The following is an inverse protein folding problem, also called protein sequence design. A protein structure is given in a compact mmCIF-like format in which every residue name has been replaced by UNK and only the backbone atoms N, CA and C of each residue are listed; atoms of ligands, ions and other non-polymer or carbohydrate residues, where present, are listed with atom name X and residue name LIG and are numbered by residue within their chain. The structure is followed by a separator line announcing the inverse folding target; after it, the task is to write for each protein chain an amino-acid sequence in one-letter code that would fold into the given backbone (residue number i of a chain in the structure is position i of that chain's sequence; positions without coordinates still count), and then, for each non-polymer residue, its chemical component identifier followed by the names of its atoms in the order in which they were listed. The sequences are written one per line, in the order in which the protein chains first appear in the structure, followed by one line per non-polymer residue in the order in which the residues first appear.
data_IF_569362302277
#
_entry.id   IF_569362302277
#
_cell.length_a   1.000
_cell.length_b   1.000
_cell.length_c   1.000
_cell.angle_alpha   90.00
_cell.angle_beta   90.00
_cell.angle_gamma   90.00
#
_symmetry.space_group_name_H-M   'P 1'
#
loop_
_entity.id
_entity.type
_entity.pdbx_description
1 polymer ?
#
# COMPACT_ATOMS: atom_id res chain seq x y z
N UNK A 1 41.36 -56.96 -40.79
CA UNK A 1 41.83 -58.34 -40.72
C UNK A 1 43.06 -58.59 -39.48
N UNK A 2 42.84 -58.96 -38.29
CA UNK A 2 44.04 -59.34 -37.37
C UNK A 2 44.29 -58.26 -36.62
N UNK A 3 44.36 -58.13 -34.90
CA UNK A 3 44.61 -58.77 -33.90
C UNK A 3 45.24 -58.03 -32.76
N UNK A 4 45.10 -57.55 -31.60
CA UNK A 4 45.21 -57.82 -30.33
C UNK A 4 46.84 -58.33 -29.78
N UNK A 5 47.14 -57.30 -28.59
CA UNK A 5 47.89 -57.37 -27.90
C UNK A 5 48.17 -56.38 -26.61
N UNK A 6 47.03 -56.24 -25.46
CA UNK A 6 47.18 -56.69 -24.25
C UNK A 6 48.78 -56.69 -23.38
N UNK A 7 48.57 -56.64 -22.01
CA UNK A 7 48.92 -56.26 -20.98
C UNK A 7 50.55 -55.62 -20.74
N UNK A 8 50.82 -54.60 -19.68
CA UNK A 8 49.95 -54.99 -18.03
C UNK A 8 50.65 -53.77 -17.22
N UNK A 9 49.67 -53.17 -16.20
CA UNK A 9 49.32 -53.66 -14.76
C UNK A 9 50.56 -53.45 -13.82
N UNK A 10 50.88 -52.67 -12.97
CA UNK A 10 50.91 -52.16 -11.99
C UNK A 10 50.46 -50.53 -11.45
N UNK A 11 49.57 -50.67 -10.11
CA UNK A 11 48.96 -51.19 -8.94
C UNK A 11 50.25 -49.76 -8.15
N UNK A 12 49.20 -48.67 -7.26
CA UNK A 12 49.36 -48.04 -6.41
C UNK A 12 48.50 -48.43 -5.43
N UNK A 13 47.98 -49.11 -4.06
CA UNK A 13 46.95 -48.94 -3.50
C UNK A 13 47.66 -48.09 -2.09
N UNK A 14 47.19 -47.33 -1.69
CA UNK A 14 46.67 -46.67 -0.63
C UNK A 14 45.15 -45.47 -0.21
N UNK A 15 44.37 -45.83 0.31
CA UNK A 15 43.80 -46.89 2.15
C UNK A 15 44.63 -45.34 2.68
N UNK A 16 43.15 -44.16 3.04
CA UNK A 16 42.99 -43.22 4.17
C UNK A 16 41.61 -43.46 4.12
N UNK A 17 40.68 -44.07 5.16
CA UNK A 17 39.85 -44.01 6.29
C UNK A 17 39.16 -42.90 6.40
N UNK A 18 37.81 -42.88 6.18
CA UNK A 18 36.55 -42.45 6.61
C UNK A 18 36.71 -41.89 7.59
N UNK A 19 36.12 -40.31 7.27
CA UNK A 19 35.65 -39.37 8.24
C UNK A 19 34.03 -39.11 7.95
N UNK A 20 32.87 -39.94 8.60
CA UNK A 20 31.55 -39.34 8.56
C UNK A 20 31.90 -37.83 9.10
N UNK A 21 31.52 -37.29 8.14
CA UNK A 21 30.96 -35.87 8.77
C UNK A 21 29.04 -35.80 8.41
N UNK A 22 28.43 -35.75 9.39
CA UNK A 22 26.94 -36.22 9.52
C UNK A 22 26.55 -34.14 9.24
N UNK A 23 26.58 -33.95 7.68
CA UNK A 23 26.05 -33.05 7.34
C UNK A 23 24.51 -32.72 7.46
N UNK A 24 24.40 -32.41 8.77
CA UNK A 24 22.55 -32.61 8.83
C UNK A 24 22.16 -31.28 7.89
N UNK A 25 21.64 -31.31 7.10
CA UNK A 25 21.07 -30.32 6.36
C UNK A 25 20.30 -29.74 6.99
N UNK A 26 20.49 -28.76 8.22
CA UNK A 26 19.49 -27.59 8.56
C UNK A 26 19.29 -26.51 7.29
N UNK A 27 18.02 -26.91 6.24
CA UNK A 27 17.46 -25.75 5.28
C UNK A 27 17.33 -25.07 5.92
N UNK A 28 18.46 -24.12 5.97
CA UNK A 28 18.15 -22.90 6.63
C UNK A 28 17.44 -21.97 5.21
N UNK A 29 15.76 -21.90 5.40
CA UNK A 29 15.40 -21.12 4.86
C UNK A 29 15.30 -19.54 4.99
N UNK A 30 16.68 -19.38 4.54
CA UNK A 30 16.49 -17.35 4.38
C UNK A 30 15.33 -17.02 3.36
N UNK A 31 14.23 -17.40 3.46
CA UNK A 31 13.27 -16.33 3.24
C UNK A 31 13.74 -15.17 2.77
N UNK A 32 14.48 -14.84 1.99
CA UNK A 32 15.16 -13.67 1.05
C UNK A 32 13.50 -12.19 1.52
N UNK A 33 13.37 -11.70 2.56
CA UNK A 33 12.29 -10.86 2.62
C UNK A 33 12.82 -9.93 1.49
N UNK A 34 11.82 -9.73 0.12
CA UNK A 34 11.55 -8.56 -0.54
C UNK A 34 11.34 -7.79 -0.16
N UNK A 35 12.14 -6.90 -0.25
CA UNK A 35 12.98 -5.52 0.07
C UNK A 35 11.03 -4.52 -0.31
N UNK A 36 10.23 -4.40 0.66
CA UNK A 36 9.28 -3.46 0.62
C UNK A 36 9.82 -2.33 0.87
N UNK A 37 8.73 -1.41 0.31
CA UNK A 37 8.70 -0.16 0.32
C UNK A 37 9.02 0.50 1.33
N UNK A 38 9.84 1.45 1.94
CA UNK A 38 10.15 1.79 2.96
C UNK A 38 8.54 2.48 3.66
N UNK A 39 8.20 1.58 4.34
CA UNK A 39 6.67 2.08 5.29
C UNK A 39 7.24 3.50 5.81
N UNK A 40 5.97 3.98 5.68
CA UNK A 40 5.55 5.59 5.76
C UNK A 40 6.58 6.37 5.58
N UNK A 41 6.48 6.33 4.27
CA UNK A 41 7.11 7.53 2.80
C UNK A 41 6.33 8.47 2.34
N UNK A 42 7.19 9.60 2.66
CA UNK A 42 6.44 11.15 2.63
C UNK A 42 7.19 11.43 0.88
N UNK A 43 6.61 12.35 0.11
CA UNK A 43 7.42 13.24 -0.95
C UNK A 43 7.48 14.62 -0.19
N UNK A 44 8.63 14.56 0.10
CA UNK A 44 9.68 15.83 0.56
C UNK A 44 9.95 16.63 0.11
N UNK A 45 10.21 17.87 -0.74
CA UNK A 45 10.99 19.04 -0.97
C UNK A 45 12.51 18.32 -0.50
N UNK A 46 13.24 17.72 -1.27
CA UNK A 46 14.73 17.66 -1.20
C UNK A 46 15.28 19.16 -1.33
N UNK A 47 15.79 20.03 -0.78
CA UNK A 47 16.79 20.93 -1.13
C UNK A 47 17.78 20.39 -1.83
N UNK A 48 17.91 21.13 -3.10
CA UNK A 48 19.24 21.02 -3.96
C UNK A 48 20.74 21.12 -3.14
N UNK A 49 20.66 21.56 -1.87
CA UNK A 49 21.34 21.87 -0.55
C UNK A 49 22.51 20.59 -0.65
N UNK A 50 23.61 20.32 -1.92
CA UNK A 50 24.52 19.44 -1.90
C UNK A 50 24.28 17.98 -2.04
N UNK A 51 23.59 17.97 -3.22
CA UNK A 51 23.55 16.53 -4.28
C UNK A 51 24.60 17.15 -5.81
N UNK A 52 25.52 16.77 -5.97
CA UNK A 52 26.51 16.61 -6.98
C UNK A 52 25.86 17.28 -7.94
N UNK A 53 24.56 16.86 -8.16
CA UNK A 53 23.49 16.90 -9.71
C UNK A 53 23.02 18.40 -9.16
N UNK A 54 23.09 19.24 -8.52
CA UNK A 54 21.98 19.97 -8.09
C UNK A 54 23.49 20.93 -8.86
N UNK A 55 24.34 21.32 -8.30
CA UNK A 55 25.40 22.61 -8.53
C UNK A 55 25.68 21.65 -10.10
N UNK A 56 25.72 20.42 -10.73
CA UNK A 56 25.95 20.14 -12.44
C UNK A 56 24.51 20.63 -13.20
N UNK A 57 23.25 20.74 -12.53
CA UNK A 57 22.33 21.01 -13.15
C UNK A 57 22.56 23.14 -13.30
N UNK A 58 22.64 23.85 -11.77
CA UNK A 58 22.86 25.14 -11.98
C UNK A 58 24.06 25.27 -13.21
N UNK A 59 25.32 24.69 -13.33
CA UNK A 59 26.04 25.31 -13.95
C UNK A 59 26.10 25.19 -15.52
N UNK A 60 25.17 24.05 -15.78
CA UNK A 60 25.14 23.82 -16.91
C UNK A 60 23.58 24.22 -17.42
N UNK A 61 22.94 25.00 -17.07
CA UNK A 61 21.66 26.07 -17.06
C UNK A 61 21.75 27.61 -16.77
N UNK A 62 22.74 27.60 -16.83
CA UNK A 62 23.01 29.26 -16.16
C UNK A 62 22.09 30.54 -16.82
N UNK A 63 21.66 29.83 -18.18
CA UNK A 63 20.61 30.67 -18.96
C UNK A 63 19.10 30.69 -18.54
N UNK A 64 18.93 29.24 -17.54
CA UNK A 64 17.37 29.41 -17.04
C UNK A 64 17.57 29.73 -15.31
N UNK A 65 16.71 30.55 -15.24
CA UNK A 65 16.86 31.16 -14.13
C UNK A 65 16.10 29.68 -13.07
N UNK A 66 17.17 29.70 -11.75
CA UNK A 66 16.68 28.27 -10.91
C UNK A 66 14.81 28.34 -10.27
N UNK A 67 14.27 29.31 -10.26
CA UNK A 67 13.12 29.31 -9.91
C UNK A 67 12.23 28.57 -10.94
N UNK A 68 12.87 28.46 -11.72
CA UNK A 68 11.89 27.76 -12.93
C UNK A 68 11.98 26.67 -13.43
N UNK A 69 12.89 25.84 -12.42
CA UNK A 69 12.87 24.04 -12.58
C UNK A 69 12.21 23.56 -11.40
N UNK A 70 12.04 24.01 -9.93
CA UNK A 70 11.26 23.95 -8.79
C UNK A 70 12.60 23.06 -7.98
N UNK A 71 12.47 22.30 -6.48
CA UNK A 71 13.19 21.81 -5.77
C UNK A 71 12.67 20.15 -6.38
N UNK A 72 14.14 19.52 -6.20
CA UNK A 72 14.00 17.87 -6.63
C UNK A 72 12.88 17.38 -5.49
N UNK A 73 12.06 16.32 -5.70
CA UNK A 73 11.35 15.68 -4.86
C UNK A 73 12.00 14.24 -4.97
N UNK A 74 12.44 14.16 -2.92
CA UNK A 74 12.69 12.77 -2.56
C UNK A 74 11.28 12.49 -1.75
N UNK A 75 12.05 10.77 -1.57
CA UNK A 75 11.22 10.46 -0.71
C UNK A 75 12.11 10.06 0.90
N UNK A 76 11.11 10.50 2.16
CA UNK A 76 11.73 10.85 3.14
C UNK A 76 11.15 9.90 4.09
N UNK A 77 10.90 9.63 5.49
CA UNK A 77 10.30 9.21 6.53
C UNK A 77 9.38 10.22 7.04
N UNK A 78 8.10 10.04 6.72
CA UNK A 78 6.90 10.98 7.08
C UNK A 78 7.01 10.93 8.62
N UNK A 79 6.61 12.45 9.17
CA UNK A 79 6.55 12.53 10.11
C UNK A 79 5.22 12.60 10.37
N UNK A 80 5.20 11.46 11.74
CA UNK A 80 3.55 11.12 12.12
C UNK A 80 2.38 11.88 12.35
N UNK A 81 2.41 13.35 12.50
CA UNK A 81 1.99 14.17 13.04
C UNK A 81 1.44 15.47 11.72
N UNK A 82 1.31 14.73 10.45
CA UNK A 82 0.61 15.13 9.30
C UNK A 82 -0.04 14.42 8.69
N UNK A 83 -1.24 13.99 8.53
CA UNK A 83 -2.28 13.83 7.70
C UNK A 83 -1.91 14.10 6.56
N UNK A 84 -2.25 13.11 5.52
CA UNK A 84 -1.50 13.28 4.09
C UNK A 84 -2.66 13.24 3.03
N UNK A 85 -2.92 14.55 3.09
CA UNK A 85 -3.74 15.36 2.38
C UNK A 85 -2.79 15.53 0.48
N UNK A 86 -1.50 14.73 0.01
CA UNK A 86 -1.05 15.05 -0.93
C UNK A 86 -1.77 14.77 -2.23
N UNK A 87 -2.73 13.81 -2.06
CA UNK A 87 -3.84 13.43 -3.61
C UNK A 87 -4.84 14.25 -2.90
N UNK A 88 -5.08 15.63 -4.08
CA UNK A 88 -6.47 16.72 -4.10
C UNK A 88 -7.40 15.74 -5.09
N UNK A 89 -8.50 15.93 -4.68
CA UNK A 89 -9.77 15.83 -5.22
C UNK A 89 -9.67 15.46 -6.91
N UNK A 90 -8.88 16.48 -7.74
CA UNK A 90 -9.09 16.06 -9.01
C UNK A 90 -7.29 14.99 -9.28
N UNK A 91 -6.98 14.14 -8.31
CA UNK A 91 -6.34 13.23 -8.96
C UNK A 91 -4.75 14.27 -8.74
N UNK A 92 -4.56 15.15 -8.77
CA UNK A 92 -2.81 16.04 -8.58
C UNK A 92 -2.30 15.68 -7.40
N UNK A 93 -1.11 15.37 -7.21
CA UNK A 93 0.02 15.46 -6.40
C UNK A 93 0.19 16.47 -5.76
N UNK A 94 0.29 16.58 -4.88
CA UNK A 94 1.27 17.70 -3.74
C UNK A 94 2.36 17.09 -3.16
N UNK A 95 3.35 18.20 -2.33
CA UNK A 95 4.46 17.38 -1.15
C UNK A 95 3.84 18.01 0.15
N UNK A 96 4.61 17.56 0.72
CA UNK A 96 3.81 18.20 2.57
C UNK A 96 3.89 19.38 2.55
N UNK A 97 4.20 20.31 2.08
CA UNK A 97 4.46 21.70 1.35
C UNK A 97 2.67 22.71 0.77
N UNK A 98 2.05 21.79 0.44
CA UNK A 98 1.11 21.95 -0.47
C UNK A 98 1.71 22.20 -2.15
N UNK A 99 2.79 22.00 -2.26
CA UNK A 99 3.64 21.97 -3.92
C UNK A 99 3.28 21.12 -4.55
N UNK A 100 2.45 21.60 -6.12
CA UNK A 100 2.37 20.42 -7.24
C UNK A 100 3.81 19.54 -7.19
N UNK A 101 3.23 18.51 -7.16
CA UNK A 101 4.61 17.50 -7.79
C UNK A 101 4.89 17.11 -9.49
N UNK A 102 5.76 17.79 -9.93
CA UNK A 102 5.52 17.32 -11.59
C UNK A 102 6.74 17.01 -11.38
N UNK A 103 7.02 16.39 -13.04
CA UNK A 103 8.48 15.71 -13.76
C UNK A 103 9.07 16.56 -14.86
N UNK A 104 10.02 16.81 -14.48
CA UNK A 104 11.16 17.37 -15.41
C UNK A 104 12.06 16.75 -15.87
N UNK A 105 11.88 16.59 -17.16
CA UNK A 105 13.23 15.47 -18.40
C UNK A 105 14.24 15.99 -18.19
N UNK A 106 14.99 15.10 -17.94
CA UNK A 106 16.63 15.37 -17.96
C UNK A 106 17.05 14.61 -18.90
N UNK A 107 17.64 14.74 -19.85
CA UNK A 107 18.61 13.60 -20.78
C UNK A 107 17.25 12.47 -21.45
N UNK A 108 17.46 11.14 -21.02
CA UNK A 108 17.24 10.01 -20.81
C UNK A 108 16.35 9.98 -19.78
N UNK A 109 15.74 10.48 -18.44
CA UNK A 109 15.55 10.46 -17.33
C UNK A 109 14.22 11.48 -17.15
N UNK A 110 13.77 10.80 -16.01
CA UNK A 110 12.55 12.12 -15.79
C UNK A 110 12.59 12.31 -14.20
N UNK A 111 12.84 13.34 -13.62
CA UNK A 111 13.10 14.13 -12.14
C UNK A 111 11.98 14.39 -11.51
N UNK A 112 11.14 14.06 -10.32
CA UNK A 112 10.06 14.44 -10.09
C UNK A 112 10.75 16.21 -9.67
N UNK A 113 9.66 17.03 -9.46
CA UNK A 113 10.14 18.05 -9.19
C UNK A 113 9.10 18.84 -8.63
N UNK A 114 9.20 20.01 -7.15
CA UNK A 114 8.17 20.72 -6.73
C UNK A 114 8.04 22.28 -7.76
N UNK A 115 6.90 22.28 -8.14
CA UNK A 115 6.82 24.00 -8.87
C UNK A 115 6.24 25.00 -8.38
N UNK A 116 6.38 26.32 -8.02
CA UNK A 116 5.55 27.24 -7.75
C UNK A 116 4.78 27.78 -9.17
N UNK A 117 5.18 27.52 -9.98
CA UNK A 117 4.74 27.98 -11.64
C UNK A 117 4.98 27.20 -12.66
N UNK A 118 3.59 27.40 -13.37
CA UNK A 118 3.04 26.78 -14.66
C UNK A 118 4.19 26.86 -15.41
N UNK A 119 5.32 25.86 -16.22
CA UNK A 119 6.29 25.47 -16.79
C UNK A 119 5.91 24.52 -17.92
N UNK A 120 5.48 25.25 -18.75
CA UNK A 120 5.89 24.15 -20.26
C UNK A 120 6.30 22.61 -20.95
N UNK A 121 7.72 23.06 -19.54
CA UNK A 121 8.81 21.33 -19.73
C UNK A 121 8.54 20.77 -18.23
N UNK A 122 7.41 21.35 -17.56
CA UNK A 122 7.15 20.32 -16.56
C UNK A 122 5.68 19.12 -16.81
N UNK A 123 5.46 18.45 -16.46
CA UNK A 123 4.79 17.46 -16.82
C UNK A 123 4.22 17.31 -15.28
N UNK A 124 2.60 17.61 -15.52
CA UNK A 124 1.37 17.15 -14.06
C UNK A 124 2.24 15.92 -14.00
N UNK A 125 2.35 15.15 -12.47
CA UNK A 125 2.23 13.98 -11.89
C UNK A 125 0.54 14.29 -11.37
N UNK A 126 -0.41 12.67 -11.72
CA UNK A 126 -1.11 12.12 -11.24
C UNK A 126 -0.94 11.14 -10.45
N UNK A 127 -2.14 10.82 -9.44
CA UNK A 127 -2.33 9.65 -8.86
C UNK A 127 -3.53 9.08 -9.65
N UNK A 128 -3.37 7.59 -9.97
CA UNK A 128 -4.21 7.05 -10.75
C UNK A 128 -3.41 5.16 -10.62
N UNK A 129 -4.63 4.62 -10.00
CA UNK A 129 -4.43 3.31 -9.96
C UNK A 129 -3.69 3.01 -8.45
N UNK A 130 -3.39 3.84 -7.62
CA UNK A 130 -2.52 3.59 -6.40
C UNK A 130 -1.13 4.24 -7.35
N UNK A 131 -0.72 4.75 -8.10
CA UNK A 131 0.53 5.40 -9.21
C UNK A 131 1.07 6.75 -9.50
N UNK A 132 1.62 6.79 -8.98
CA UNK A 132 2.27 8.41 -9.85
C UNK A 132 2.46 8.59 -11.34
N UNK A 133 1.66 8.90 -12.16
CA UNK A 133 1.48 8.87 -13.47
C UNK A 133 1.92 10.08 -13.34
N UNK A 134 2.44 9.98 -15.35
CA UNK A 134 2.61 11.64 -16.27
C UNK A 134 2.44 10.69 -17.16
N UNK A 135 2.28 12.04 -18.51
CA UNK A 135 2.22 11.60 -19.69
C UNK A 135 3.11 12.62 -20.84
N UNK A 136 3.95 12.02 -21.43
CA UNK A 136 5.42 12.35 -21.81
C UNK A 136 4.68 11.88 -23.48
N UNK A 137 4.46 12.95 -24.39
CA UNK A 137 4.47 12.27 -25.67
C UNK A 137 3.41 11.40 -26.73
N UNK A 138 2.06 11.41 -25.54
CA UNK A 138 1.36 10.95 -25.64
C UNK A 138 1.28 9.25 -25.32
N UNK A 139 2.59 9.22 -24.76
CA UNK A 139 2.95 7.59 -23.81
C UNK A 139 2.67 7.79 -22.22
N UNK A 140 1.65 7.26 -21.44
CA UNK A 140 1.73 7.24 -20.06
C UNK A 140 3.30 6.60 -19.60
N UNK A 141 3.43 7.13 -18.54
CA UNK A 141 4.74 6.63 -17.57
C UNK A 141 4.15 6.48 -16.30
N UNK A 142 4.93 5.45 -15.34
CA UNK A 142 4.98 6.18 -13.46
C UNK A 142 6.13 6.43 -13.62
N UNK A 143 6.17 7.13 -12.36
CA UNK A 143 7.17 7.04 -11.32
C UNK A 143 7.54 6.18 -10.08
N UNK A 144 8.52 5.18 -10.38
CA UNK A 144 8.65 3.88 -9.20
C UNK A 144 10.15 4.27 -8.28
N UNK A 145 9.87 3.82 -7.00
CA UNK A 145 11.74 3.81 -6.21
C UNK A 145 12.16 2.52 -6.67
N UNK A 146 13.16 2.90 -6.92
CA UNK A 146 14.29 1.34 -6.83
C UNK A 146 14.86 1.20 -5.21
N UNK A 147 15.16 -0.02 -5.14
CA UNK A 147 15.92 -0.41 -3.93
C UNK A 147 16.68 0.69 -2.88
N UNK A 148 17.20 1.75 -3.73
CA UNK A 148 17.93 2.93 -3.30
C UNK A 148 16.91 3.72 -3.23
N UNK A 149 15.64 4.09 -2.82
CA UNK A 149 14.99 5.24 -2.33
C UNK A 149 15.22 6.14 -3.86
N UNK A 150 15.36 5.84 -5.05
CA UNK A 150 15.73 6.79 -6.02
C UNK A 150 14.61 6.58 -7.22
N UNK A 151 14.02 7.47 -7.39
CA UNK A 151 12.85 7.38 -8.64
C UNK A 151 13.92 6.78 -9.73
N UNK A 152 12.50 6.16 -10.97
CA UNK A 152 13.11 5.34 -11.73
C UNK A 152 11.53 6.01 -12.49
N UNK A 153 11.49 5.58 -13.85
CA UNK A 153 10.46 5.97 -14.42
C UNK A 153 10.27 4.69 -15.01
N UNK A 154 9.29 4.44 -14.92
CA UNK A 154 8.76 2.56 -16.04
C UNK A 154 7.51 3.46 -17.60
N UNK A 155 7.10 2.55 -18.66
CA UNK A 155 6.03 2.72 -19.04
C UNK A 155 4.90 2.78 -18.34
N UNK A 156 3.84 2.57 -18.53
CA UNK A 156 2.66 2.46 -17.75
C UNK A 156 2.54 1.01 -18.20
N UNK A 157 2.60 0.21 -18.79
CA UNK A 157 2.17 -1.30 -18.83
C UNK A 157 3.41 -1.91 -17.91
N UNK A 158 4.30 -1.73 -18.27
CA UNK A 158 5.15 -2.21 -16.96
C UNK A 158 4.84 -1.68 -15.59
N UNK A 159 4.03 -0.43 -15.19
CA UNK A 159 3.73 -0.41 -13.63
C UNK A 159 2.72 -1.20 -13.48
N UNK A 160 1.59 -1.61 -14.23
CA UNK A 160 0.27 -2.37 -13.82
C UNK A 160 1.11 -4.02 -13.21
N UNK A 161 2.20 -4.13 -14.00
CA UNK A 161 2.97 -5.29 -13.49
C UNK A 161 4.10 -5.60 -12.32
N UNK A 162 4.36 -3.98 -11.89
CA UNK A 162 5.49 -3.59 -11.07
C UNK A 162 4.51 -3.34 -9.48
N UNK A 163 4.90 -4.55 -8.70
CA UNK A 163 4.62 -4.04 -7.35
C UNK A 163 5.33 -2.79 -6.97
N UNK A 164 6.70 -2.83 -6.58
CA UNK A 164 6.98 -1.44 -6.35
C UNK A 164 6.66 -0.05 -7.16
N UNK A 165 5.58 -0.08 -8.01
CA UNK A 165 4.82 0.73 -8.32
C UNK A 165 3.43 1.34 -8.07
N UNK A 166 3.18 0.41 -7.06
CA UNK A 166 1.99 1.03 -6.21
C UNK A 166 2.79 1.89 -5.07
N UNK A 167 2.19 3.13 -4.89
CA UNK A 167 2.45 4.32 -3.51
C UNK A 167 1.41 4.17 -3.33
N UNK A 168 1.64 3.07 -1.87
CA UNK A 168 0.57 3.05 -0.82
C UNK A 168 0.84 3.94 -0.07
N UNK A 169 0.65 5.39 -0.18
CA UNK A 169 1.11 6.53 0.67
C UNK A 169 -0.25 6.95 0.99
N UNK A 170 -0.37 7.14 2.24
CA UNK A 170 -1.50 7.81 2.98
C UNK A 170 -1.86 6.56 3.84
N UNK A 171 -1.57 5.36 4.02
CA UNK A 171 -1.64 4.75 4.61
C UNK A 171 -0.85 4.33 6.03
N UNK A 172 -1.40 4.15 7.22
CA UNK A 172 -0.46 3.93 7.94
C UNK A 172 0.57 2.66 7.91
N UNK A 173 1.75 2.78 8.80
CA UNK A 173 2.58 1.69 8.42
C UNK A 173 1.82 -0.14 8.32
N UNK A 174 2.52 -0.69 8.20
CA UNK A 174 2.23 -1.76 8.54
C UNK A 174 2.41 -2.08 9.94
N UNK A 175 2.02 -2.48 10.81
CA UNK A 175 1.83 -2.62 12.61
C UNK A 175 2.43 -3.89 12.41
N UNK A 176 2.71 -4.74 11.74
CA UNK A 176 3.53 -6.25 11.52
C UNK A 176 2.96 -6.87 13.19
N UNK A 177 3.73 -7.49 13.73
CA UNK A 177 3.41 -8.64 15.03
C UNK A 177 2.41 -7.31 16.00
N UNK A 178 3.03 -6.08 16.52
CA UNK A 178 2.13 -4.90 17.25
C UNK A 178 0.91 -4.77 16.83
N UNK A 179 0.72 -5.42 15.49
CA UNK A 179 -1.23 -4.91 14.96
C UNK A 179 -1.61 -6.27 15.57
N UNK A 180 -1.62 -7.10 16.19
CA UNK A 180 -2.04 -7.98 16.99
C UNK A 180 -2.09 -8.00 18.25
N UNK A 181 -1.25 -7.62 19.29
CA UNK A 181 -1.22 -6.69 20.72
C UNK A 181 -2.73 -6.34 20.78
N UNK A 182 -3.32 -7.04 21.79
CA UNK A 182 -4.71 -6.43 22.29
C UNK A 182 -6.31 -6.65 21.64
N UNK A 183 -7.53 -6.40 21.92
CA UNK A 183 -8.44 -6.16 21.59
C UNK A 183 -8.33 -5.15 20.20
N UNK A 184 -8.40 -4.02 20.40
CA UNK A 184 -8.63 -2.98 19.84
C UNK A 184 -6.84 -2.85 18.44
N UNK A 185 -5.83 -3.30 18.56
CA UNK A 185 -4.75 -3.12 17.84
C UNK A 185 -4.34 -1.81 17.58
N UNK A 186 -3.46 -1.49 16.37
CA UNK A 186 -2.82 -0.41 16.43
C UNK A 186 -3.84 0.44 15.24
N UNK A 187 -3.83 1.65 15.42
CA UNK A 187 -5.02 2.76 14.88
C UNK A 187 -3.58 3.90 14.70
N UNK A 188 -2.31 3.84 13.87
CA UNK A 188 -1.60 5.18 13.99
C UNK A 188 -2.18 6.51 13.33
N UNK A 189 -3.36 6.53 12.76
CA UNK A 189 -4.08 7.70 12.31
C UNK A 189 -5.18 7.94 12.85
N UNK A 190 -5.61 7.45 14.04
CA UNK A 190 -6.96 7.66 15.09
C UNK A 190 -8.05 7.45 13.68
N UNK A 191 -8.38 6.95 12.45
CA UNK A 191 -9.36 6.94 11.84
C UNK A 191 -10.07 5.96 11.91
N UNK A 192 -10.31 5.32 12.60
CA UNK A 192 -11.41 4.48 13.67
C UNK A 192 -10.74 2.67 12.96
N UNK A 193 -10.00 2.50 12.24
CA UNK A 193 -9.64 1.46 11.35
C UNK A 193 -7.96 1.29 11.66
N UNK A 194 -7.87 -0.51 12.25
CA UNK A 194 -6.37 -0.36 12.03
C UNK A 194 -5.69 -0.63 11.08
N UNK A 195 -4.59 0.11 11.31
CA UNK A 195 -3.68 -0.11 10.52
C UNK A 195 -3.44 -1.04 8.73
N UNK A 196 -3.46 -2.41 9.73
CA UNK A 196 -3.54 -3.49 9.42
C UNK A 196 -4.57 -4.22 8.21
N UNK A 197 -5.94 -3.79 9.17
CA UNK A 197 -7.07 -3.89 8.33
C UNK A 197 -7.06 -2.80 6.72
N UNK A 198 -7.19 -1.63 7.33
CA UNK A 198 -7.08 -0.40 6.32
C UNK A 198 -6.30 -0.84 5.04
N UNK A 199 -4.75 -1.21 5.51
CA UNK A 199 -3.88 -1.70 3.99
C UNK A 199 -4.53 -2.95 3.24
N UNK A 200 -5.61 -3.89 4.45
CA UNK A 200 -5.72 -5.02 3.43
C UNK A 200 -6.76 -4.50 2.89
N UNK A 201 -7.83 -3.41 2.80
CA UNK A 201 -8.81 -2.65 2.08
C UNK A 201 -7.82 -2.44 0.92
N UNK A 202 -7.24 -1.77 1.16
CA UNK A 202 -6.31 -0.75 -0.04
C UNK A 202 -6.10 -1.89 -1.03
N UNK A 203 -5.09 -2.96 -0.57
CA UNK A 203 -4.76 -4.22 -0.90
C UNK A 203 -5.67 -4.74 -2.03
N UNK A 204 -7.04 -5.09 -1.25
CA UNK A 204 -7.67 -5.99 -2.09
C UNK A 204 -8.73 -5.36 -3.21
N UNK A 205 -8.69 -4.17 -2.97
CA UNK A 205 -10.08 -3.11 -3.51
C UNK A 205 -9.15 -2.28 -4.85
N UNK A 206 -8.05 -3.08 -4.83
CA UNK A 206 -7.54 -1.53 -6.07
C UNK A 206 -8.37 -1.26 -6.96
N UNK A 207 -8.74 0.71 -7.20
CA UNK A 207 -9.29 0.57 -8.68
C UNK A 207 -10.66 0.90 -8.40
N UNK A 208 -11.10 0.34 -7.16
CA UNK A 208 -12.24 0.82 -7.12
C UNK A 208 -12.37 2.06 -5.74
N UNK A 209 -12.80 3.11 -5.79
CA UNK A 209 -13.14 3.94 -4.89
C UNK A 209 -14.38 3.93 -3.95
N UNK A 210 -15.45 3.42 -4.61
CA UNK A 210 -16.83 2.97 -3.93
C UNK A 210 -16.88 1.76 -2.94
N UNK A 211 -15.78 0.55 -3.79
CA UNK A 211 -15.74 -0.61 -2.70
C UNK A 211 -15.03 -0.40 -1.55
N UNK A 212 -13.59 0.65 -1.68
CA UNK A 212 -13.14 1.20 -0.41
C UNK A 212 -13.87 1.71 0.27
N UNK A 213 -14.92 2.86 0.06
CA UNK A 213 -15.47 3.34 1.13
C UNK A 213 -16.21 2.74 1.78
N UNK A 214 -17.20 1.69 0.82
CA UNK A 214 -18.03 0.79 2.21
C UNK A 214 -17.52 -0.33 2.31
N UNK A 215 -15.95 -0.71 2.20
CA UNK A 215 -15.50 -1.51 2.71
C UNK A 215 -14.96 -1.05 3.91
N UNK A 216 -14.54 0.16 4.48
CA UNK A 216 -14.09 1.18 5.13
C UNK A 216 -15.16 1.52 6.29
N UNK A 217 -16.45 1.55 5.55
CA UNK A 217 -17.80 1.80 6.98
C UNK A 217 -17.89 0.82 7.18
N UNK A 218 -17.43 -0.32 6.66
CA UNK A 218 -17.79 -2.06 7.30
C UNK A 218 -16.83 -2.43 8.30
N UNK A 219 -15.35 -1.66 8.44
CA UNK A 219 -14.38 -1.95 8.99
C UNK A 219 -14.27 -1.11 10.01
N UNK A 220 -14.43 0.25 10.32
CA UNK A 220 -14.52 0.89 11.23
C UNK A 220 -16.10 0.60 12.44
N UNK A 221 -16.71 0.14 11.64
CA UNK A 221 -18.12 -0.09 13.06
C UNK A 221 -17.87 -1.33 13.16
N UNK A 222 -17.40 -2.26 12.93
CA UNK A 222 -16.44 -3.21 13.01
C UNK A 222 -15.77 -3.46 14.09
N UNK A 223 -14.25 -2.46 14.19
CA UNK A 223 -13.91 -2.24 15.18
C UNK A 223 -14.56 -1.35 16.56
N UNK A 224 -15.27 -0.90 16.23
CA UNK A 224 -16.42 -0.31 17.28
C UNK A 224 -17.04 -0.93 17.81
N UNK A 225 -17.37 -2.39 17.36
CA UNK A 225 -17.75 -2.83 18.25
C UNK A 225 -17.18 -3.94 19.09
N UNK A 226 -15.67 -4.40 18.67
CA UNK A 226 -14.73 -4.71 19.23
C UNK A 226 -14.29 -4.28 20.14
N UNK A 227 -14.13 -2.79 19.96
CA UNK A 227 -13.00 -2.35 21.23
C UNK A 227 -15.07 -2.28 22.49
N UNK A 228 -15.90 -2.14 21.77
CA UNK A 228 -17.55 -2.25 22.74
C UNK A 228 -17.75 -3.56 23.40
N UNK A 229 -17.01 -4.89 22.65
CA UNK A 229 -17.33 -6.16 22.73
C UNK A 229 -17.90 -6.97 24.07
N UNK A 230 -17.94 -5.94 25.24
CA UNK A 230 -18.03 -6.78 26.80
C UNK A 230 -19.14 -5.87 26.83
N UNK A 231 -19.32 -4.65 26.66
CA UNK A 231 -20.92 -3.77 26.83
C UNK A 231 -22.16 -4.01 26.16
N UNK A 232 -22.96 -4.87 26.57
CA UNK A 232 -24.22 -5.38 26.10
C UNK A 232 -24.93 -4.17 25.03
N UNK A 233 -25.24 -3.00 26.13
CA UNK A 233 -26.16 -2.07 25.80
C UNK A 233 -25.90 -1.47 24.76
N UNK A 234 -24.07 -1.31 24.09
CA UNK A 234 -23.78 -0.18 23.34
C UNK A 234 -23.00 -1.77 22.24
N UNK A 235 -23.13 -2.42 21.94
CA UNK A 235 -23.85 -3.55 21.16
C UNK A 235 -24.84 -3.65 20.69
N UNK A 236 -26.12 -4.05 21.32
CA UNK A 236 -27.50 -3.78 20.79
C UNK A 236 -27.41 -2.22 19.98
N UNK A 237 -26.92 -1.22 20.73
CA UNK A 237 -27.12 0.01 19.81
C UNK A 237 -26.35 0.10 18.57
N UNK A 238 -25.18 -0.64 18.27
CA UNK A 238 -24.44 -0.52 17.26
C UNK A 238 -25.38 -1.90 16.17
N UNK A 239 -26.03 -2.32 16.26
CA UNK A 239 -26.68 -3.40 15.45
C UNK A 239 -26.75 -2.89 14.18
N UNK A 240 -27.87 -1.72 14.48
CA UNK A 240 -28.18 -0.99 13.26
C UNK A 240 -27.05 -0.68 12.02
N UNK A 241 -26.15 0.16 12.65
CA UNK A 241 -25.09 0.92 12.15
C UNK A 241 -24.22 -0.56 11.21
N UNK A 242 -23.89 -1.99 11.94
CA UNK A 242 -23.50 -2.58 11.55
C UNK A 242 -24.08 -3.69 10.30
N UNK A 243 -25.36 -3.45 10.31
CA UNK A 243 -26.26 -4.20 9.63
C UNK A 243 -26.21 -3.09 8.54
N UNK A 244 -26.33 -1.71 8.78
CA UNK A 244 -26.00 -0.81 7.36
C UNK A 244 -25.26 -0.98 6.79
N UNK A 245 -23.81 -1.01 7.33
CA UNK A 245 -22.51 -1.43 6.56
C UNK A 245 -22.54 -2.43 5.58
N UNK A 246 -23.02 -3.73 6.13
CA UNK A 246 -23.23 -4.91 5.77
C UNK A 246 -24.12 -4.51 4.28
N UNK A 247 -24.72 -3.95 4.31
CA UNK A 247 -25.85 -3.85 3.09
C UNK A 247 -25.24 -3.03 2.38
N UNK A 248 -24.57 -2.09 2.63
CA UNK A 248 -23.65 -0.94 1.66
C UNK A 248 -23.17 -1.34 1.04
N UNK A 249 -21.81 -2.58 1.60
CA UNK A 249 -20.86 -3.58 0.87
C UNK A 249 -21.75 -4.08 -0.10
N UNK A 250 -23.44 -4.69 0.58
CA UNK A 250 -23.81 -5.81 -0.41
C UNK A 250 -24.24 -5.09 -1.80
N UNK A 251 -24.69 -3.89 -1.31
CA UNK A 251 -24.95 -3.21 -2.34
C UNK A 251 -23.86 -2.26 -3.68
N UNK A 252 -22.70 -2.01 -2.89
CA UNK A 252 -21.93 -1.94 -4.14
C UNK A 252 -20.69 -2.98 -4.55
N UNK A 253 -20.74 -3.64 -3.66
CA UNK A 253 -20.03 -5.27 -4.64
C UNK A 253 -20.77 -6.06 -5.00
N UNK A 254 -22.23 -6.09 -4.82
CA UNK A 254 -23.08 -7.59 -5.34
C UNK A 254 -22.68 -8.97 -4.89
N UNK A 255 -22.27 -9.52 -5.78
CA UNK A 255 -22.37 -10.81 -5.02
C UNK A 255 -20.97 -11.28 -4.51
N UNK A 256 -19.34 -9.99 -4.92
CA UNK A 256 -18.88 -9.99 -4.29
C UNK A 256 -18.40 -9.89 -2.86
N UNK A 257 -19.25 -9.34 -2.45
CA UNK A 257 -20.05 -9.00 -1.45
C UNK A 257 -19.09 -9.50 -0.04
N UNK A 258 -19.90 -10.90 0.16
CA UNK A 258 -19.75 -12.22 0.68
C UNK A 258 -18.85 -12.40 1.07
N UNK A 259 -17.57 -12.90 -0.45
CA UNK A 259 -16.57 -13.34 -0.39
C UNK A 259 -15.46 -12.49 0.51
N UNK A 260 -15.41 -10.98 0.39
CA UNK A 260 -14.77 -10.40 0.52
C UNK A 260 -15.35 -9.99 2.50
N UNK A 261 -16.37 -9.79 2.90
CA UNK A 261 -16.78 -9.41 4.10
C UNK A 261 -16.18 -11.20 4.76
N UNK A 262 -15.67 -12.55 4.43
CA UNK A 262 -15.36 -13.35 5.11
C UNK A 262 -13.30 -13.05 4.85
N UNK A 263 -13.12 -12.78 4.41
CA UNK A 263 -11.63 -12.37 4.37
C UNK A 263 -11.53 -11.22 5.27
N UNK A 264 -12.57 -9.79 5.28
CA UNK A 264 -12.46 -8.69 6.17
C UNK A 264 -12.82 -9.39 7.54
N UNK A 265 -13.29 -9.83 7.85
CA UNK A 265 -13.41 -10.62 8.76
C UNK A 265 -12.57 -11.79 10.21
N UNK A 266 -12.06 -12.24 8.49
CA UNK A 266 -10.71 -12.92 9.17
C UNK A 266 -9.35 -12.01 9.23
N UNK A 267 -9.21 -10.92 8.99
CA UNK A 267 -8.57 -9.70 9.12
C UNK A 267 -8.80 -8.93 10.60
N UNK A 268 -10.19 -8.43 10.86
CA UNK A 268 -10.49 -8.15 11.71
C UNK A 268 -10.70 -9.11 13.32
N UNK A 269 -10.82 -9.79 13.04
CA UNK A 269 -10.83 -11.19 14.23
C UNK A 269 -9.62 -12.31 13.89
N UNK A 270 -8.84 -11.65 14.19
CA UNK A 270 -7.25 -12.70 13.54
C UNK A 270 -6.11 -12.96 15.13
N UNK A 271 -6.83 -12.40 15.96
CA UNK A 271 -6.21 -13.25 17.53
C UNK A 271 -7.32 -14.14 18.29
N UNK A 272 -6.99 -14.91 18.98
CA UNK A 272 -7.64 -15.60 19.93
C UNK A 272 -8.83 -14.39 20.95
N UNK A 273 -8.59 -13.97 21.51
CA UNK A 273 -8.87 -12.63 22.41
C UNK A 273 -10.21 -11.67 21.43
N UNK A 274 -9.96 -11.31 20.50
CA UNK A 274 -10.59 -11.13 19.38
C UNK A 274 -11.67 -11.94 18.78
N UNK A 275 -11.57 -12.98 18.75
CA UNK A 275 -12.50 -14.08 18.53
C UNK A 275 -13.62 -14.55 19.49
N UNK A 276 -13.22 -14.04 20.53
CA UNK A 276 -14.06 -14.63 22.12
C UNK A 276 -14.60 -13.25 22.52
N UNK A 277 -14.39 -12.00 22.03
CA UNK A 277 -15.00 -10.91 22.02
C UNK A 277 -15.99 -10.47 20.94
N UNK A 278 -15.86 -11.13 19.78
CA UNK A 278 -16.66 -12.00 18.75
C UNK A 278 -17.91 -12.36 19.26
N UNK A 279 -17.36 -13.40 19.78
CA UNK A 279 -18.69 -14.41 20.31
C UNK A 279 -19.53 -13.82 21.45
N UNK A 280 -18.80 -12.81 22.45
CA UNK A 280 -19.73 -12.30 23.26
C UNK A 280 -20.68 -11.52 22.57
N UNK A 281 -19.98 -10.49 21.40
CA UNK A 281 -21.19 -9.60 21.03
C UNK A 281 -22.16 -10.36 20.47
N UNK A 282 -21.66 -11.63 19.61
CA UNK A 282 -23.12 -12.25 18.84
C UNK A 282 -23.91 -13.22 19.74
N UNK A 283 -23.56 -12.92 21.28
CA UNK A 283 -24.52 -13.70 21.83
C UNK A 283 -25.57 -13.18 22.22
N UNK A 284 -24.77 -11.39 22.47
CA UNK A 284 -25.79 -10.38 22.82
C UNK A 284 -27.04 -10.39 21.92
N UNK A 285 -26.55 -10.67 20.53
CA UNK A 285 -27.51 -10.01 19.33
C UNK A 285 -28.27 -11.33 19.00
N UNK A 286 -28.20 -12.30 19.41
CA UNK A 286 -28.79 -14.21 19.76
C UNK A 286 -30.44 -13.60 20.09
N UNK A 287 -31.18 -14.21 18.89
CA UNK A 287 -32.81 -13.29 19.10
C UNK A 287 -33.20 -12.07 18.85
N UNK A 288 -32.42 -11.47 18.39
CA UNK A 288 -32.47 -10.10 18.28
C UNK A 288 -33.56 -10.11 16.89
N UNK A 289 -34.88 -9.51 16.36
CA UNK A 289 -35.37 -9.50 15.50
C UNK A 289 -34.65 -8.22 14.32
N UNK A 290 -34.22 -8.46 13.27
CA UNK A 290 -33.94 -7.35 12.05
C UNK A 290 -34.60 -7.09 11.27
N UNK A 291 -34.96 -5.81 10.83
CA UNK A 291 -35.86 -5.31 9.51
C UNK A 291 -35.01 -5.03 8.77
N UNK A 292 -35.13 -5.77 7.31
CA UNK A 292 -34.06 -5.43 6.10
C UNK A 292 -35.06 -3.81 5.90
N UNK A 293 -34.10 -3.14 5.13
CA UNK A 293 -34.41 -1.48 4.69
C UNK A 293 -35.07 -1.82 3.49
N UNK A 294 -36.04 -0.72 2.86
CA UNK A 294 -36.28 -1.01 1.73
C UNK A 294 -35.11 -0.30 0.26
N UNK A 295 -34.84 0.10 0.95
CA UNK A 295 -33.27 0.70 -0.23
C UNK A 295 -31.93 0.51 0.51
N UNK A 296 -30.88 -0.83 -0.15
CA UNK A 296 -29.69 -0.89 0.29
C UNK A 296 -28.86 0.39 -0.20
N UNK A 297 -29.27 0.51 -1.02
CA UNK A 297 -27.74 2.18 -1.19
C UNK A 297 -28.17 3.43 -0.20
N UNK A 298 -29.13 3.25 0.31
CA UNK A 298 -29.54 4.42 1.51
C UNK A 298 -28.69 4.31 2.46
N UNK A 299 -27.78 2.94 2.70
CA UNK A 299 -27.19 2.66 4.34
C UNK A 299 -25.99 2.71 3.69
N UNK A 300 -25.11 3.56 2.66
CA UNK A 300 -23.91 3.82 2.42
C UNK A 300 -24.02 5.40 2.66
N UNK A 301 -22.80 5.60 3.73
CA UNK A 301 -22.70 6.93 4.52
C UNK A 301 -22.30 7.80 3.46
N UNK A 302 -22.03 7.71 2.24
CA UNK A 302 -20.86 8.88 1.20
C UNK A 302 -22.38 8.61 0.09
N UNK A 303 -23.00 8.48 -0.15
CA UNK A 303 -23.78 7.95 -1.78
C UNK A 303 -24.53 8.89 -2.37
N UNK A 304 -24.13 10.58 -1.27
CA UNK A 304 -25.16 11.68 -1.26
C UNK A 304 -24.13 12.87 -2.25
N UNK A 305 -22.78 12.64 -1.88
CA UNK A 305 -22.25 13.98 -2.11
C UNK A 305 -21.43 13.95 -3.95
N UNK A 306 -21.53 12.86 -4.15
CA UNK A 306 -20.51 12.40 -5.60
C UNK A 306 -21.11 12.73 -6.91
N UNK A 307 -22.77 12.83 -6.82
CA UNK A 307 -23.11 12.39 -8.34
C UNK A 307 -23.01 14.29 -9.28
N UNK A 308 -22.54 15.02 -8.49
CA UNK A 308 -22.22 16.17 -9.49
C UNK A 308 -20.40 16.49 -9.57
N UNK A 309 -20.23 15.30 -10.01
CA UNK A 309 -18.81 15.50 -11.01
C UNK A 309 -18.78 14.49 -12.05
N UNK A 310 -19.63 14.76 -12.74
CA UNK A 310 -19.73 14.50 -14.22
C UNK A 310 -19.15 15.44 -15.32
#
# INVERSE_FOLDING_TARGET
MKIQRQIAFVGWLLSCTAFLCLITSTAYSDTMEWGGQPENSCLEEGALKDDRWSRQLHLRFNWIPYYQYGRVVRVAACNKDREQDWVLNDNSVQTLEGKSLKVFRWRKRFLPVTSYRTSKHLLSVRYHQQRLSFKYKGQSYCLILNQQKRFKTLPWEACLVSDNSRWLFGLPPDPGEDGLIGLVGVDSNNDGIRDDVERFIEQELVGSIEKKKAARQLAEVSQFRLENAFDREKILQLDGESSAAVLCLVHVMGQEASRFRHKMKARIYNTQERIEAWNKMNAYLSGVPYTLPDNLGSQCKFSSDDSNME
#
